data_IF_428811112227
#
_entry.id   IF_428811112227
#
_cell.length_a   1.000
_cell.length_b   1.000
_cell.length_c   1.000
_cell.angle_alpha   90.00
_cell.angle_beta   90.00
_cell.angle_gamma   90.00
#
_symmetry.space_group_name_H-M   'P 1'
#
loop_
_entity.id
_entity.type
_entity.pdbx_description
1 polymer ?
#
# COMPACT_ATOMS: atom_id res chain seq x y z
N UNK A 1 -43.66 1.87 46.63
CA UNK A 1 -43.14 3.27 46.22
C UNK A 1 -41.50 2.82 46.55
N UNK A 2 -40.78 2.75 47.59
CA UNK A 2 -39.06 2.16 47.38
C UNK A 2 -38.88 1.00 46.26
N UNK A 3 -39.57 0.36 45.98
CA UNK A 3 -39.06 -0.51 45.05
C UNK A 3 -38.94 -0.43 43.10
N UNK A 4 -39.89 0.91 42.59
CA UNK A 4 -40.01 0.96 41.27
C UNK A 4 -38.74 1.88 41.44
N UNK A 5 -38.47 2.53 42.87
CA UNK A 5 -37.39 3.74 42.67
C UNK A 5 -36.04 3.05 41.96
N UNK A 6 -35.67 1.76 42.58
CA UNK A 6 -34.53 1.39 42.27
C UNK A 6 -34.70 1.12 41.09
N UNK A 7 -35.38 0.45 40.06
CA UNK A 7 -35.53 -0.12 38.83
C UNK A 7 -35.05 1.08 37.88
N UNK A 8 -35.67 2.34 38.30
CA UNK A 8 -35.46 3.57 37.07
C UNK A 8 -33.71 3.51 37.02
N UNK A 9 -33.15 3.59 38.21
CA UNK A 9 -31.73 4.11 38.43
C UNK A 9 -31.24 3.08 37.70
N UNK A 10 -31.29 1.95 37.54
CA UNK A 10 -30.52 0.86 36.84
C UNK A 10 -30.81 0.52 35.47
N UNK A 11 -32.15 1.16 34.82
CA UNK A 11 -32.14 1.23 33.61
C UNK A 11 -31.41 2.66 33.13
N UNK A 12 -31.10 3.55 33.60
CA UNK A 12 -30.74 4.72 33.24
C UNK A 12 -28.71 4.54 33.31
N UNK A 13 -28.43 3.52 33.80
CA UNK A 13 -27.13 3.27 34.01
C UNK A 13 -26.66 2.60 32.48
N UNK A 14 -27.36 1.39 31.86
CA UNK A 14 -27.10 0.92 30.67
C UNK A 14 -26.69 1.51 29.66
N UNK A 15 -27.47 2.86 29.52
CA UNK A 15 -27.85 4.01 28.46
C UNK A 15 -26.30 4.65 28.28
N UNK A 16 -25.29 4.47 29.38
CA UNK A 16 -24.22 5.10 29.05
C UNK A 16 -22.87 4.84 28.34
N UNK A 17 -22.91 2.97 28.25
CA UNK A 17 -21.78 2.44 27.35
C UNK A 17 -22.12 2.46 26.18
N UNK A 18 -22.93 2.89 25.39
CA UNK A 18 -23.07 2.91 24.09
C UNK A 18 -22.72 3.64 23.15
N UNK A 19 -21.55 4.18 23.42
CA UNK A 19 -21.23 5.98 23.08
C UNK A 19 -19.47 5.88 22.69
N UNK A 20 -18.71 4.46 23.07
CA UNK A 20 -17.72 4.51 23.18
C UNK A 20 -17.00 3.73 21.84
N UNK A 21 -17.38 3.72 20.70
CA UNK A 21 -16.71 2.53 20.28
C UNK A 21 -15.26 3.19 19.01
N UNK A 22 -13.97 3.11 20.18
CA UNK A 22 -12.39 3.81 19.87
C UNK A 22 -13.19 3.48 18.08
N UNK A 23 -13.24 4.02 17.36
CA UNK A 23 -12.53 3.96 16.13
C UNK A 23 -10.86 3.87 15.35
N UNK A 24 -10.41 2.73 15.91
CA UNK A 24 -9.16 2.34 15.65
C UNK A 24 -8.66 2.48 14.29
N UNK A 25 -7.22 2.96 13.69
CA UNK A 25 -7.26 3.16 12.52
C UNK A 25 -7.04 1.85 11.54
N UNK A 26 -6.96 2.28 10.47
CA UNK A 26 -6.72 0.79 9.62
C UNK A 26 -5.87 0.42 10.04
N UNK A 27 -4.56 -0.47 9.97
CA UNK A 27 -3.60 -1.72 10.00
C UNK A 27 -2.80 -1.02 8.78
N UNK A 28 -3.09 -0.87 7.98
CA UNK A 28 -2.42 -0.34 6.64
C UNK A 28 -3.21 0.86 6.07
N UNK A 29 -3.09 2.43 6.53
CA UNK A 29 -4.08 3.26 6.32
C UNK A 29 -3.49 3.50 5.60
N UNK A 30 -4.83 4.09 4.28
CA UNK A 30 -4.24 4.58 2.76
C UNK A 30 -3.65 5.78 2.71
N UNK A 31 -2.52 6.06 2.16
CA UNK A 31 -0.98 7.29 2.19
C UNK A 31 -1.28 7.90 0.09
N UNK A 32 -1.38 9.12 0.42
CA UNK A 32 -1.42 9.64 -1.04
C UNK A 32 -0.21 10.58 -0.94
N UNK A 33 0.93 10.01 -1.97
CA UNK A 33 2.14 11.03 -2.56
C UNK A 33 1.35 11.63 -3.46
N UNK A 34 2.14 13.47 -3.57
CA UNK A 34 1.91 14.20 -4.92
C UNK A 34 3.16 14.92 -5.03
N UNK A 35 3.77 14.90 -5.83
CA UNK A 35 4.86 15.55 -6.60
C UNK A 35 5.04 15.93 -7.91
N UNK A 36 5.37 16.95 -7.97
CA UNK A 36 5.34 17.75 -9.55
C UNK A 36 7.00 17.52 -9.56
N UNK A 37 7.46 17.18 -10.93
CA UNK A 37 8.57 17.37 -11.53
C UNK A 37 8.57 18.30 -13.10
N UNK A 38 8.99 19.13 -12.93
CA UNK A 38 8.98 20.35 -13.64
C UNK A 38 7.85 20.98 -13.94
N UNK A 39 7.05 20.09 -15.00
CA UNK A 39 5.26 20.08 -15.04
C UNK A 39 4.40 19.19 -15.07
N UNK A 40 5.10 18.09 -14.54
CA UNK A 40 4.47 16.70 -14.57
C UNK A 40 3.92 16.45 -13.18
N UNK A 41 2.84 16.13 -12.81
CA UNK A 41 2.10 15.69 -11.28
C UNK A 41 2.04 14.57 -11.66
N UNK A 42 2.91 13.62 -10.61
CA UNK A 42 3.09 12.42 -9.85
C UNK A 42 2.13 12.54 -8.72
N UNK A 43 1.18 11.32 -8.94
CA UNK A 43 0.56 11.58 -7.33
C UNK A 43 0.65 9.55 -7.09
N UNK A 44 0.83 8.92 -6.28
CA UNK A 44 0.31 7.75 -5.77
C UNK A 44 -0.27 7.56 -4.42
N UNK A 45 -1.02 6.67 -4.55
CA UNK A 45 -1.66 6.18 -3.70
C UNK A 45 -1.36 4.63 -3.26
N UNK A 46 -1.23 4.56 -2.58
CA UNK A 46 -0.85 3.06 -1.66
C UNK A 46 -1.48 2.89 -0.05
N UNK A 47 -1.27 1.98 0.15
CA UNK A 47 -1.41 1.52 1.29
C UNK A 47 -0.05 0.92 2.23
N UNK A 48 0.11 1.93 3.32
CA UNK A 48 1.69 1.82 4.24
C UNK A 48 1.75 -0.32 4.54
N UNK A 49 2.62 -0.57 4.22
CA UNK A 49 3.23 -2.49 4.85
C UNK A 49 3.88 -2.04 6.27
N UNK A 50 3.22 -2.75 7.42
CA UNK A 50 3.88 -2.63 8.41
C UNK A 50 4.69 -4.24 8.60
N UNK A 51 6.12 -3.58 8.74
CA UNK A 51 7.41 -4.97 8.31
C UNK A 51 7.46 -5.49 10.13
N UNK A 52 7.00 -4.83 11.00
CA UNK A 52 6.93 -5.14 12.65
C UNK A 52 7.95 -6.05 12.46
N UNK A 53 9.20 -5.74 12.37
CA UNK A 53 10.36 -6.21 12.79
C UNK A 53 10.92 -7.85 11.90
N UNK A 54 9.73 -8.19 10.90
CA UNK A 54 10.27 -9.49 10.08
C UNK A 54 10.76 -8.98 9.18
N UNK A 55 11.55 -10.11 8.17
CA UNK A 55 12.42 -10.01 7.39
C UNK A 55 10.94 -9.58 6.32
N UNK A 56 11.54 -9.05 5.03
CA UNK A 56 10.52 -8.27 4.14
C UNK A 56 10.45 -9.60 3.29
N UNK A 57 11.87 -9.55 2.34
CA UNK A 57 12.03 -10.26 1.42
C UNK A 57 13.30 -11.41 1.71
N UNK A 58 13.00 -12.74 1.15
CA UNK A 58 13.63 -13.88 1.33
C UNK A 58 13.42 -14.86 0.05
N UNK A 59 14.35 -15.55 -0.17
CA UNK A 59 14.39 -17.08 -1.00
C UNK A 59 12.57 -17.59 -0.45
N UNK A 60 12.50 -18.93 -1.74
CA UNK A 60 11.35 -19.75 -1.75
C UNK A 60 11.34 -21.10 -0.05
N UNK A 61 10.98 -20.60 0.70
CA UNK A 61 10.62 -21.96 2.00
C UNK A 61 11.19 -20.65 3.01
N UNK A 62 11.37 -19.54 3.19
CA UNK A 62 11.90 -18.80 4.51
C UNK A 62 10.59 -18.26 4.70
N UNK A 63 10.88 -17.70 6.32
CA UNK A 63 9.50 -17.26 6.97
C UNK A 63 9.66 -15.24 6.40
N UNK A 64 10.66 -15.14 5.40
CA UNK A 64 10.15 -13.83 4.96
C UNK A 64 9.02 -13.34 4.44
N UNK A 65 8.15 -11.80 4.65
CA UNK A 65 6.89 -11.60 4.18
C UNK A 65 6.85 -11.70 2.83
N UNK A 66 7.61 -11.90 1.79
CA UNK A 66 7.60 -11.55 0.60
C UNK A 66 8.47 -12.35 -0.48
N UNK A 67 8.80 -13.11 -1.37
CA UNK A 67 9.74 -13.75 -2.04
C UNK A 67 10.65 -13.16 -3.14
N UNK A 68 11.81 -13.32 -2.89
CA UNK A 68 12.38 -13.37 -4.15
C UNK A 68 12.05 -13.69 -5.78
N UNK A 69 12.11 -13.03 -6.46
CA UNK A 69 11.32 -13.44 -8.04
C UNK A 69 9.94 -14.03 -7.78
N UNK A 70 9.14 -13.21 -6.70
CA UNK A 70 7.63 -13.60 -6.80
C UNK A 70 7.13 -12.22 -7.23
N UNK A 71 5.71 -12.00 -7.96
CA UNK A 71 4.91 -11.18 -7.70
C UNK A 71 4.64 -10.31 -6.60
N UNK A 72 4.70 -9.17 -6.06
CA UNK A 72 4.66 -8.64 -4.64
C UNK A 72 3.67 -7.25 -5.43
N UNK A 73 2.81 -7.11 -4.94
CA UNK A 73 1.84 -5.79 -4.76
C UNK A 73 2.25 -4.45 -4.51
N UNK A 74 3.63 -4.58 -3.94
CA UNK A 74 4.59 -3.25 -3.50
C UNK A 74 3.47 -2.01 -3.12
N UNK A 75 3.19 -2.64 -1.40
CA UNK A 75 2.56 -1.98 -0.18
C UNK A 75 1.42 -2.82 0.37
N UNK A 76 0.74 -2.51 1.06
CA UNK A 76 -0.81 -3.40 1.85
C UNK A 76 -1.95 -3.23 1.24
N UNK A 77 -2.83 -4.23 1.19
CA UNK A 77 -4.22 -4.26 0.48
C UNK A 77 -4.50 -3.69 -0.32
N UNK A 78 -4.64 -3.09 -1.50
CA UNK A 78 -4.86 -2.03 -2.15
C UNK A 78 -3.64 -2.75 -3.54
N UNK A 79 -3.68 -2.27 -4.47
CA UNK A 79 -2.87 -2.36 -5.91
C UNK A 79 -2.53 -0.51 -5.45
N UNK A 80 -1.03 -0.40 -5.44
CA UNK A 80 -0.11 0.64 -5.65
C UNK A 80 -0.80 1.43 -6.67
N UNK A 81 -1.32 2.62 -6.87
CA UNK A 81 -1.58 3.43 -8.08
C UNK A 81 -0.86 4.33 -8.38
N UNK A 82 -0.54 4.47 -9.21
CA UNK A 82 0.37 5.91 -9.82
C UNK A 82 -0.54 6.54 -10.87
N UNK A 83 -0.10 8.10 -10.72
CA UNK A 83 -1.09 8.80 -11.84
C UNK A 83 -0.61 9.90 -12.23
N UNK A 84 0.07 10.18 -13.73
CA UNK A 84 0.48 10.93 -14.35
C UNK A 84 -0.12 12.00 -14.70
N UNK A 85 0.42 13.09 -14.68
CA UNK A 85 -0.22 14.34 -15.56
C UNK A 85 -0.39 14.14 -17.21
N UNK A 86 1.17 14.12 -17.49
CA UNK A 86 1.93 14.01 -18.76
C UNK A 86 2.27 12.61 -19.09
N UNK A 87 2.75 12.28 -20.59
CA UNK A 87 3.86 11.06 -20.78
C UNK A 87 5.21 11.30 -19.76
N UNK A 88 5.58 10.27 -19.59
CA UNK A 88 6.88 10.04 -18.66
C UNK A 88 7.90 9.69 -19.86
N UNK A 89 9.22 9.07 -19.10
CA UNK A 89 9.95 8.24 -19.55
C UNK A 89 10.53 7.62 -17.81
N UNK A 90 9.89 5.76 -18.23
CA UNK A 90 10.87 5.27 -16.93
C UNK A 90 11.39 4.38 -17.51
N UNK A 91 12.88 4.49 -16.68
CA UNK A 91 13.76 3.63 -17.34
C UNK A 91 14.45 3.50 -18.94
N UNK A 92 14.10 4.60 -18.96
CA UNK A 92 14.38 5.27 -21.23
C UNK A 92 13.11 4.87 -21.54
N UNK A 93 12.16 3.97 -21.23
CA UNK A 93 10.87 3.78 -22.02
C UNK A 93 9.76 4.58 -22.15
N UNK A 94 9.03 5.05 -22.56
CA UNK A 94 7.72 6.68 -22.96
C UNK A 94 6.66 5.63 -22.32
N UNK A 95 6.22 6.23 -21.36
CA UNK A 95 4.86 5.71 -20.80
C UNK A 95 3.66 7.01 -20.97
N UNK A 96 2.69 6.66 -21.35
CA UNK A 96 1.74 7.46 -21.76
C UNK A 96 1.11 8.12 -20.52
N UNK A 97 0.77 9.44 -20.36
CA UNK A 97 -0.28 9.97 -19.29
C UNK A 97 -1.38 9.27 -18.81
N UNK A 98 -2.06 9.31 -17.48
CA UNK A 98 -2.62 7.97 -16.95
C UNK A 98 -2.47 7.50 -15.47
N UNK A 99 -3.55 6.70 -15.44
CA UNK A 99 -3.42 6.05 -14.12
C UNK A 99 -3.10 4.72 -14.23
N UNK A 100 -1.95 4.32 -13.15
CA UNK A 100 -1.70 3.01 -13.54
C UNK A 100 -1.01 1.97 -12.66
N UNK A 101 -1.77 0.81 -12.18
CA UNK A 101 -1.59 -0.31 -11.07
C UNK A 101 -0.05 -0.90 -11.40
N UNK A 102 0.50 -0.83 -10.30
CA UNK A 102 2.31 -1.50 -10.07
C UNK A 102 2.07 -3.34 -9.59
N UNK A 103 2.62 -3.64 -10.08
CA UNK A 103 3.74 -4.60 -9.57
C UNK A 103 4.97 -4.54 -9.26
N UNK A 104 5.48 -5.05 -8.35
CA UNK A 104 7.07 -5.39 -8.50
C UNK A 104 7.33 -6.70 -8.21
N UNK A 105 8.41 -7.49 -8.81
CA UNK A 105 8.98 -8.59 -9.09
C UNK A 105 10.39 -8.51 -8.60
N UNK A 106 10.18 -8.16 -6.56
CA UNK A 106 12.00 -8.00 -6.03
C UNK A 106 12.91 -9.23 -6.47
N UNK A 107 14.31 -8.85 -6.60
CA UNK A 107 15.36 -9.65 -6.88
C UNK A 107 16.49 -8.99 -6.11
N UNK A 108 17.54 -10.06 -5.56
CA UNK A 108 18.66 -9.92 -4.82
C UNK A 108 19.52 -8.53 -5.37
N UNK A 109 19.75 -8.20 -6.55
CA UNK A 109 20.49 -7.70 -6.89
C UNK A 109 19.74 -6.20 -7.75
N UNK A 110 18.56 -6.62 -8.90
CA UNK A 110 17.58 -5.96 -9.65
C UNK A 110 16.04 -6.29 -9.15
N UNK A 111 15.34 -4.97 -9.30
CA UNK A 111 13.79 -5.20 -9.15
C UNK A 111 13.37 -4.96 -10.14
N UNK A 112 12.04 -5.61 -10.89
CA UNK A 112 11.56 -5.35 -11.99
C UNK A 112 9.65 -5.01 -11.45
N UNK A 113 9.74 -3.29 -11.90
CA UNK A 113 8.65 -2.68 -11.65
C UNK A 113 8.19 -2.66 -13.24
N UNK A 114 6.20 -3.28 -12.55
CA UNK A 114 5.70 -3.19 -14.01
C UNK A 114 4.30 -2.87 -14.06
N UNK A 115 4.36 -2.10 -15.13
CA UNK A 115 2.85 -0.76 -14.96
C UNK A 115 2.26 -1.72 -15.53
N UNK A 116 0.62 -1.57 -14.93
CA UNK A 116 -0.63 -1.87 -16.24
C UNK A 116 -1.86 -0.73 -15.84
N UNK A 117 -2.37 -0.23 -17.05
CA UNK A 117 -3.39 0.84 -16.60
C UNK A 117 -4.14 0.13 -15.80
N UNK A 118 -4.72 1.20 -14.54
CA UNK A 118 -5.19 0.58 -13.92
C UNK A 118 -6.72 1.14 -14.20
N UNK A 119 -6.85 -0.46 -13.61
CA UNK A 119 -8.81 -0.74 -13.85
C UNK A 119 -9.41 -1.57 -12.65
N UNK A 120 -8.40 -1.85 -11.60
CA UNK A 120 -8.88 -2.33 -10.29
C UNK A 120 -8.18 -2.38 -9.45
N UNK A 121 -8.11 -2.10 -7.85
CA UNK A 121 -7.72 -2.24 -6.70
C UNK A 121 -6.87 -3.81 -6.54
N UNK A 122 -7.57 -4.51 -6.86
CA UNK A 122 -6.97 -6.39 -6.35
C UNK A 122 -5.91 -5.87 -7.11
N UNK A 123 -4.69 -6.62 -6.34
CA UNK A 123 -3.17 -6.47 -6.82
C UNK A 123 -3.47 -7.89 -7.92
N UNK A 124 -3.94 -8.94 -7.96
CA UNK A 124 -4.07 -10.03 -8.56
C UNK A 124 -4.76 -10.40 -9.79
N UNK A 125 -5.58 -9.10 -10.02
CA UNK A 125 -6.29 -8.87 -11.39
C UNK A 125 -5.27 -8.33 -12.11
N UNK A 126 -3.58 -8.35 -11.86
CA UNK A 126 -2.96 -8.08 -12.74
C UNK A 126 -1.48 -9.09 -12.76
N UNK A 127 -1.98 -10.13 -12.36
CA UNK A 127 -0.50 -11.27 -11.81
C UNK A 127 -0.48 -12.78 -13.48
N UNK A 128 -1.71 -12.21 -14.19
CA UNK A 128 -1.81 -13.12 -15.29
C UNK A 128 -1.93 -12.02 -16.68
N UNK A 129 -2.07 -10.57 -16.48
CA UNK A 129 -1.66 -9.85 -17.48
C UNK A 129 -0.07 -9.53 -18.16
N UNK A 130 0.04 -8.98 -19.30
CA UNK A 130 1.31 -8.10 -19.69
C UNK A 130 0.89 -7.00 -19.31
N UNK A 131 2.19 -6.32 -18.26
CA UNK A 131 2.43 -5.31 -18.03
C UNK A 131 2.47 -4.11 -19.80
N UNK A 132 2.33 -3.43 -19.60
CA UNK A 132 2.41 -2.23 -20.66
C UNK A 132 4.11 -1.31 -20.95
N UNK A 133 4.72 -1.95 -19.32
CA UNK A 133 5.94 -1.42 -19.39
C UNK A 133 6.29 -1.96 -18.40
N UNK A 134 7.59 -2.36 -18.43
CA UNK A 134 8.89 -3.03 -17.17
C UNK A 134 10.05 -2.42 -17.45
N UNK A 135 10.43 -1.98 -15.51
CA UNK A 135 11.49 -1.16 -15.62
C UNK A 135 12.14 -1.94 -14.80
N UNK A 136 13.51 -2.10 -15.56
CA UNK A 136 14.51 -2.90 -14.38
C UNK A 136 15.21 -2.01 -13.44
N UNK A 137 15.02 -1.92 -11.92
CA UNK A 137 15.73 -0.77 -10.67
C UNK A 137 16.82 -1.24 -10.11
N UNK A 138 17.85 -1.28 -10.37
CA UNK A 138 18.96 -1.74 -9.48
C UNK A 138 18.92 -1.65 -7.94
N UNK A 139 19.05 -3.07 -7.43
CA UNK A 139 18.84 -2.55 -6.08
C UNK A 139 19.89 -1.04 -5.32
N UNK A 140 19.39 -0.69 -4.55
CA UNK A 140 20.07 0.26 -3.67
C UNK A 140 20.03 0.20 -2.09
N UNK A 141 20.70 -0.23 -1.34
CA UNK A 141 21.41 -0.53 -0.01
C UNK A 141 21.47 1.41 0.93
N UNK A 142 19.96 1.67 1.08
CA UNK A 142 19.38 2.75 1.87
C UNK A 142 20.66 2.60 3.20
N UNK A 143 21.48 3.58 3.62
CA UNK A 143 22.19 3.45 5.05
C UNK A 143 21.22 3.37 6.10
N UNK A 144 20.05 3.98 6.07
CA UNK A 144 19.23 3.92 7.24
C UNK A 144 17.99 2.86 7.07
N UNK A 145 17.81 1.76 8.16
CA UNK A 145 16.17 1.13 8.01
C UNK A 145 15.12 2.36 7.89
N UNK A 146 14.33 2.38 7.06
CA UNK A 146 13.32 3.30 6.69
C UNK A 146 12.01 1.89 7.10
N UNK A 147 11.25 2.23 8.25
CA UNK A 147 9.88 1.86 8.53
C UNK A 147 8.77 1.65 8.00
N UNK A 148 8.83 3.37 8.27
CA UNK A 148 7.92 4.08 7.83
C UNK A 148 8.18 5.17 6.58
N UNK A 149 7.86 5.62 5.53
CA UNK A 149 8.07 6.72 4.72
C UNK A 149 7.36 7.99 5.94
N UNK A 150 8.22 8.43 6.29
CA UNK A 150 8.11 9.87 7.32
C UNK A 150 8.38 11.55 6.67
N UNK A 151 7.85 12.17 6.35
CA UNK A 151 8.24 13.00 5.87
C UNK A 151 7.77 14.46 6.67
#
# INVERSE_FOLDING_TARGET
MRRFFALTIALTWTTLTALAQIVTPSPSPSSTFTQTVGLTKITVEYSRPSIKERVVFGDAGDQSLEKYNQPWRTGANTATKFTFSDDVKIAGKNLAKGAYSIITVPGKTQWKIQFFPYDSGQWTYYTDKTPVLEAPIAVQKNGEKVETIHH
#
